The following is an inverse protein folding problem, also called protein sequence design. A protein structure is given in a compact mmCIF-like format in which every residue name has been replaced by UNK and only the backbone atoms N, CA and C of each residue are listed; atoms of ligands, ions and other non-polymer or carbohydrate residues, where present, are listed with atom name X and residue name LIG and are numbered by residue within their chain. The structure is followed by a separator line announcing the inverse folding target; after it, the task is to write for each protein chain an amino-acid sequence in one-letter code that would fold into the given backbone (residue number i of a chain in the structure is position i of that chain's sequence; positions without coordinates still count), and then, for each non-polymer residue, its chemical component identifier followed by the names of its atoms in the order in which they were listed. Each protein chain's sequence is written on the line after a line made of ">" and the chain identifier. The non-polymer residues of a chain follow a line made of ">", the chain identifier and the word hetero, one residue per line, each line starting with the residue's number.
data_IF_680775275222
#
_entry.id   IF_680775275222
#
_cell.length_a   1.000
_cell.length_b   1.000
_cell.length_c   1.000
_cell.angle_alpha   90.00
_cell.angle_beta   90.00
_cell.angle_gamma   90.00
#
_symmetry.space_group_name_H-M   'P 1'
#
loop_
_entity.id
_entity.type
_entity.pdbx_description
1 polymer ?
#
# COMPACT_ATOMS: atom_id res chain seq x y z
N UNK A 1 -17.61 42.61 -24.49
CA UNK A 1 -17.49 41.38 -24.48
C UNK A 1 -16.61 40.90 -23.71
N UNK A 2 -17.00 40.61 -22.50
CA UNK A 2 -16.28 40.15 -21.12
C UNK A 2 -16.83 38.31 -20.31
N UNK A 3 -16.22 37.48 -21.14
CA UNK A 3 -16.96 36.38 -20.45
C UNK A 3 -16.46 36.14 -18.98
N UNK A 4 -17.36 36.12 -18.15
CA UNK A 4 -17.21 35.41 -16.65
C UNK A 4 -16.81 34.16 -16.69
N UNK A 5 -15.60 33.95 -16.13
CA UNK A 5 -15.51 32.47 -16.32
C UNK A 5 -16.18 32.09 -14.58
N UNK A 6 -17.27 30.85 -14.96
CA UNK A 6 -18.11 30.36 -13.96
C UNK A 6 -16.98 29.28 -13.47
N UNK A 7 -16.00 29.62 -12.29
CA UNK A 7 -15.56 28.09 -11.56
C UNK A 7 -16.56 27.13 -10.77
N UNK A 8 -17.05 26.32 -11.33
CA UNK A 8 -17.99 25.79 -10.56
C UNK A 8 -17.26 25.06 -9.55
N UNK A 9 -17.26 25.71 -8.39
CA UNK A 9 -16.91 24.83 -7.13
C UNK A 9 -17.98 23.28 -6.86
N UNK A 10 -17.15 22.64 -7.71
CA UNK A 10 -17.93 21.33 -7.49
C UNK A 10 -18.38 21.00 -6.40
N UNK A 11 -19.16 20.92 -5.40
CA UNK A 11 -20.02 20.59 -3.86
C UNK A 11 -19.02 19.27 -3.42
N UNK A 12 -18.69 20.17 -1.92
CA UNK A 12 -18.54 19.22 -1.24
C UNK A 12 -19.89 18.34 -0.70
N UNK A 13 -19.93 17.15 -1.15
CA UNK A 13 -21.46 16.70 -0.73
C UNK A 13 -21.29 16.56 0.72
N UNK A 14 -22.31 17.18 1.61
CA UNK A 14 -22.61 17.11 3.25
C UNK A 14 -22.18 15.29 3.27
N UNK A 15 -20.87 15.02 3.80
CA UNK A 15 -20.32 13.77 4.35
C UNK A 15 -21.46 13.42 5.48
N UNK A 16 -22.55 12.68 4.96
CA UNK A 16 -23.46 12.84 6.53
C UNK A 16 -22.48 11.41 6.97
N UNK A 17 -22.51 11.37 8.16
CA UNK A 17 -21.81 10.06 9.13
C UNK A 17 -22.52 8.86 9.13
N UNK A 18 -21.92 7.91 8.48
CA UNK A 18 -22.20 6.65 8.63
C UNK A 18 -21.98 5.70 10.10
N UNK A 19 -23.88 5.10 10.45
CA UNK A 19 -23.84 4.57 11.60
C UNK A 19 -22.93 3.30 11.35
N UNK A 20 -22.39 2.58 12.52
CA UNK A 20 -21.43 1.52 12.73
C UNK A 20 -22.75 0.36 12.36
N UNK A 21 -23.97 0.27 12.37
CA UNK A 21 -25.16 -0.34 12.11
C UNK A 21 -24.52 -1.02 10.08
N UNK A 22 -24.97 0.64 9.55
CA UNK A 22 -24.96 1.27 8.29
C UNK A 22 -23.98 0.48 7.67
N UNK A 23 -22.72 0.48 8.10
CA UNK A 23 -21.28 -0.09 7.53
C UNK A 23 -20.85 -1.69 7.85
N UNK A 24 -21.60 -2.09 9.04
CA UNK A 24 -21.90 -3.70 9.07
C UNK A 24 -22.82 -3.99 8.07
N UNK A 25 -23.80 -3.75 7.61
CA UNK A 25 -24.70 -4.25 6.38
C UNK A 25 -24.72 -3.74 4.92
N UNK A 26 -23.81 -2.80 5.01
CA UNK A 26 -23.79 -2.23 3.64
C UNK A 26 -22.17 -2.81 2.97
N UNK A 27 -22.21 -3.01 1.94
CA UNK A 27 -20.99 -2.99 0.77
C UNK A 27 -20.23 -1.61 1.02
N UNK A 28 -19.19 -1.99 1.56
CA UNK A 28 -18.11 -0.75 1.39
C UNK A 28 -17.20 -0.85 0.59
N UNK A 29 -16.95 -0.10 -0.17
CA UNK A 29 -16.28 0.26 -1.84
C UNK A 29 -14.86 0.72 -1.33
N UNK A 30 -13.52 0.39 -1.64
CA UNK A 30 -12.28 0.50 -1.64
C UNK A 30 -11.91 1.79 -2.38
N UNK A 31 -10.41 2.07 -1.93
CA UNK A 31 -10.49 3.38 -2.69
C UNK A 31 -9.91 2.44 -4.80
N UNK A 32 -9.61 1.12 -4.57
CA UNK A 32 -9.40 0.65 -5.68
C UNK A 32 -10.75 0.59 -6.73
N UNK A 33 -12.05 1.15 -6.20
CA UNK A 33 -13.33 1.06 -6.56
C UNK A 33 -13.95 -0.32 -6.48
N UNK A 34 -13.59 -1.43 -5.84
CA UNK A 34 -13.91 -2.71 -5.61
C UNK A 34 -14.36 -2.43 -4.29
N UNK A 35 -15.42 -3.67 -3.76
CA UNK A 35 -15.98 -4.32 -2.37
C UNK A 35 -14.44 -4.41 -1.72
N UNK A 36 -14.42 -3.92 -0.40
CA UNK A 36 -13.59 -4.32 0.76
C UNK A 36 -13.72 -5.59 0.78
N UNK A 37 -12.43 -6.40 1.36
CA UNK A 37 -12.49 -7.68 1.78
C UNK A 37 -12.82 -9.20 0.54
N UNK A 38 -12.56 -8.24 -0.97
CA UNK A 38 -12.90 -9.12 -1.86
C UNK A 38 -11.72 -9.85 -2.63
N UNK A 39 -11.29 -10.27 -3.02
CA UNK A 39 -10.04 -10.98 -3.78
C UNK A 39 -10.42 -10.75 -5.29
N UNK A 40 -9.52 -9.54 -6.00
CA UNK A 40 -9.07 -9.64 -6.95
C UNK A 40 -7.70 -9.81 -7.99
N UNK A 41 -7.72 -10.54 -8.98
CA UNK A 41 -6.73 -10.97 -9.80
C UNK A 41 -6.00 -8.78 -10.00
N UNK A 42 -4.77 -8.23 -9.92
CA UNK A 42 -4.35 -7.34 -10.33
C UNK A 42 -3.04 -6.98 -10.95
N UNK A 43 -2.56 -6.45 -11.61
CA UNK A 43 -1.15 -5.90 -12.56
C UNK A 43 -1.14 -4.41 -11.49
N UNK A 44 0.32 -4.77 -11.04
CA UNK A 44 0.31 -3.75 -10.17
C UNK A 44 2.10 -3.32 -10.27
N UNK A 45 2.84 -2.01 -9.84
CA UNK A 45 4.16 -2.08 -10.35
C UNK A 45 4.60 -2.01 -8.81
N UNK A 46 5.96 -1.88 -8.78
CA UNK A 46 6.50 -1.54 -7.23
C UNK A 46 6.99 0.05 -7.78
N UNK A 47 6.58 0.87 -6.81
CA UNK A 47 6.86 2.25 -6.99
C UNK A 47 7.73 2.77 -5.17
N UNK A 48 8.32 3.83 -5.32
CA UNK A 48 8.93 4.17 -3.77
C UNK A 48 7.42 4.88 -3.06
N UNK A 49 7.18 4.93 -1.89
CA UNK A 49 6.13 5.00 -1.09
C UNK A 49 6.66 6.59 -1.05
N UNK A 50 5.48 7.10 -1.68
CA UNK A 50 5.68 9.13 -1.61
C UNK A 50 5.00 9.40 0.10
N UNK A 51 4.62 8.43 0.59
CA UNK A 51 3.77 9.04 2.13
C UNK A 51 4.40 8.76 2.95
N UNK A 52 5.77 7.94 3.21
CA UNK A 52 7.14 7.29 3.82
C UNK A 52 7.74 8.41 4.09
N UNK A 53 7.63 8.58 5.71
CA UNK A 53 8.99 9.78 6.23
C UNK A 53 10.16 9.17 6.09
N UNK A 54 10.60 7.51 6.39
CA UNK A 54 11.51 7.33 5.71
C UNK A 54 11.72 6.62 4.03
N UNK A 55 12.82 6.81 3.18
CA UNK A 55 13.10 5.82 2.16
C UNK A 55 12.96 4.36 1.97
N UNK A 56 12.20 3.82 3.16
CA UNK A 56 12.43 2.44 3.16
C UNK A 56 11.29 1.70 3.23
N UNK A 57 10.03 2.45 2.64
CA UNK A 57 9.17 1.33 2.06
C UNK A 57 8.67 1.63 0.66
N UNK A 58 7.79 0.76 -0.03
CA UNK A 58 7.59 0.32 -1.00
C UNK A 58 5.79 0.56 -1.59
N UNK A 59 5.27 1.28 -2.46
CA UNK A 59 3.73 0.87 -2.34
C UNK A 59 3.68 0.24 -3.60
N UNK A 60 2.64 -0.06 -4.07
CA UNK A 60 2.00 -0.60 -5.07
C UNK A 60 1.17 0.41 -5.97
N UNK A 61 1.92 0.47 -7.47
CA UNK A 61 0.82 1.20 -8.28
C UNK A 61 0.01 0.48 -9.26
N UNK A 62 -1.03 0.28 -8.97
CA UNK A 62 -2.37 -0.82 -9.57
C UNK A 62 -2.61 0.07 -10.70
N UNK A 63 -2.56 -0.86 -11.80
CA UNK A 63 -2.52 -0.64 -13.57
C UNK A 63 -3.92 -0.79 -13.72
N UNK A 64 -4.08 -2.40 -13.46
CA UNK A 64 -5.20 -3.37 -14.26
C UNK A 64 -6.07 -4.25 -12.86
N UNK A 65 -7.38 -4.28 -12.98
CA UNK A 65 -7.76 -5.06 -12.03
C UNK A 65 -9.08 -6.17 -12.87
N UNK A 66 -8.80 -7.62 -12.79
CA UNK A 66 -9.74 -8.51 -13.32
C UNK A 66 -9.53 -7.99 -15.18
N UNK A 67 -8.09 -8.29 -15.47
CA UNK A 67 -8.06 -7.90 -16.56
C UNK A 67 -7.85 -6.43 -16.91
N UNK A 68 -8.77 -5.35 -16.60
CA UNK A 68 -9.61 -3.98 -16.99
C UNK A 68 -8.41 -3.37 -16.65
N UNK A 69 -7.69 -2.49 -17.69
CA UNK A 69 -6.95 -1.48 -17.03
C UNK A 69 -7.84 -0.24 -16.43
N UNK A 70 -7.22 0.30 -15.30
CA UNK A 70 -7.39 1.43 -14.49
C UNK A 70 -6.50 2.76 -14.49
N UNK A 71 -7.13 4.23 -14.27
CA UNK A 71 -6.17 4.95 -13.85
C UNK A 71 -5.41 4.70 -12.80
N UNK A 72 -3.86 4.51 -13.31
CA UNK A 72 -2.84 4.37 -12.22
C UNK A 72 -2.88 4.73 -10.32
N UNK A 73 -2.90 3.84 -9.71
CA UNK A 73 -3.23 3.90 -8.57
C UNK A 73 -2.44 3.42 -7.22
N UNK A 74 -1.76 4.23 -6.84
CA UNK A 74 -0.32 3.88 -5.04
C UNK A 74 -1.34 3.64 -4.39
N UNK A 75 -0.85 2.62 -3.40
CA UNK A 75 -1.15 1.97 -2.57
C UNK A 75 -0.06 1.21 -1.63
N UNK A 76 -0.19 1.49 -0.21
CA UNK A 76 0.40 0.66 0.73
C UNK A 76 0.07 -0.77 0.54
N UNK A 77 0.43 -1.68 1.00
CA UNK A 77 0.50 -3.01 1.45
C UNK A 77 1.52 -3.70 1.76
N UNK A 78 0.44 -5.26 2.13
CA UNK A 78 1.36 -6.20 3.04
C UNK A 78 0.81 -7.51 2.56
N UNK A 79 2.39 -8.20 2.25
CA UNK A 79 2.63 -9.79 1.89
C UNK A 79 1.82 -10.56 2.82
N UNK A 80 0.91 -11.47 2.89
CA UNK A 80 0.89 -12.20 3.72
C UNK A 80 2.01 -13.56 3.90
N UNK A 81 2.26 -13.94 5.33
CA UNK A 81 3.57 -14.70 5.57
C UNK A 81 3.26 -16.02 4.93
N UNK A 82 2.35 -16.67 4.36
CA UNK A 82 2.22 -18.13 3.39
C UNK A 82 2.40 -17.56 1.78
N UNK A 83 2.44 -16.27 1.69
CA UNK A 83 2.68 -15.87 0.42
C UNK A 83 3.97 -15.95 -0.24
N UNK A 84 4.36 -17.49 -0.93
CA UNK A 84 5.90 -17.14 -2.05
C UNK A 84 6.16 -16.02 -3.10
N UNK A 85 6.65 -14.99 -2.67
CA UNK A 85 6.54 -13.67 -3.63
C UNK A 85 7.84 -13.31 -3.08
N UNK A 86 8.18 -12.49 -4.54
CA UNK A 86 9.41 -11.41 -4.59
C UNK A 86 9.10 -10.37 -4.33
N UNK A 87 7.91 -9.92 -4.32
CA UNK A 87 7.39 -8.31 -3.58
C UNK A 87 7.79 -8.27 -2.31
N UNK A 88 8.46 -6.89 -2.58
CA UNK A 88 9.20 -6.60 -1.16
C UNK A 88 8.13 -5.46 -0.47
N UNK A 89 8.02 -5.54 0.54
CA UNK A 89 6.87 -4.74 1.29
C UNK A 89 7.79 -3.51 1.65
N UNK A 90 8.93 -3.66 2.04
CA UNK A 90 9.81 -2.16 2.32
C UNK A 90 11.76 -2.89 1.92
N UNK A 91 12.31 -1.69 1.71
CA UNK A 91 14.03 -1.67 1.63
C UNK A 91 14.86 -3.49 2.17
N UNK A 92 14.12 -3.58 3.24
CA UNK A 92 15.02 -4.46 4.77
C UNK A 92 14.68 -5.96 4.02
N UNK A 93 12.99 -5.90 3.99
CA UNK A 93 12.71 -7.21 2.66
C UNK A 93 13.42 -7.39 1.06
N UNK A 94 13.43 -6.47 0.35
CA UNK A 94 14.25 -6.85 -0.44
C UNK A 94 15.75 -6.87 -0.50
N UNK A 95 16.00 -6.24 0.82
CA UNK A 95 17.38 -6.50 1.14
C UNK A 95 17.88 -8.54 1.36
N UNK A 96 16.66 -8.78 2.41
CA UNK A 96 16.54 -10.03 2.91
C UNK A 96 16.13 -11.03 1.58
N UNK A 97 15.51 -10.75 0.64
CA UNK A 97 15.21 -11.50 -0.71
C UNK A 97 16.38 -11.45 -1.76
N UNK A 98 17.19 -10.73 -1.76
CA UNK A 98 18.39 -10.63 -2.41
C UNK A 98 19.67 -11.24 -2.36
N UNK A 99 20.15 -10.75 -0.26
CA UNK A 99 20.86 -11.92 0.25
C UNK A 99 20.58 -12.92 1.15
N UNK A 100 19.78 -13.59 1.02
CA UNK A 100 19.38 -14.83 1.74
C UNK A 100 20.29 -15.05 2.56
N UNK A 101 21.58 -15.21 2.00
CA UNK A 101 22.77 -16.08 2.97
C UNK A 101 23.23 -15.17 4.10
N UNK A 102 23.23 -13.76 3.72
CA UNK A 102 23.26 -12.59 4.86
C UNK A 102 22.13 -12.45 6.00
N UNK A 103 21.14 -13.48 6.14
CA UNK A 103 20.64 -13.99 7.52
C UNK A 103 21.56 -13.07 8.59
N UNK A 104 20.95 -11.96 8.83
CA UNK A 104 21.23 -11.13 10.26
C UNK A 104 20.70 -11.58 11.31
N UNK A 105 20.56 -13.05 11.42
CA UNK A 105 20.13 -13.27 12.65
C UNK A 105 21.82 -13.55 12.88
N UNK A 106 21.87 -13.08 14.59
CA UNK A 106 23.01 -13.52 15.02
C UNK A 106 23.48 -14.05 15.63
N UNK A 107 24.51 -15.09 16.13
CA UNK A 107 24.97 -16.25 16.41
C UNK A 107 23.92 -16.80 17.19
N UNK A 108 23.54 -16.01 18.04
CA UNK A 108 22.39 -16.70 18.65
C UNK A 108 21.04 -16.73 18.31
N UNK A 109 20.93 -16.43 16.78
CA UNK A 109 19.67 -16.80 16.08
C UNK A 109 18.68 -15.57 16.29
N UNK A 110 19.18 -14.51 16.83
CA UNK A 110 18.02 -13.25 17.09
C UNK A 110 18.39 -12.11 15.73
N UNK A 111 17.46 -11.65 15.24
CA UNK A 111 17.70 -10.78 14.18
C UNK A 111 17.87 -9.44 14.28
N UNK A 112 18.92 -9.03 14.41
CA UNK A 112 19.64 -7.69 14.53
C UNK A 112 19.21 -6.71 13.89
N UNK A 113 18.72 -5.45 14.38
CA UNK A 113 18.17 -4.55 12.97
C UNK A 113 19.67 -3.92 12.61
N UNK A 114 19.82 -3.70 11.35
CA UNK A 114 20.98 -3.42 10.66
C UNK A 114 20.19 -2.28 9.95
N UNK A 115 20.99 -0.81 10.02
CA UNK A 115 21.11 0.40 8.87
C UNK A 115 21.09 0.06 7.65
N UNK A 116 20.34 0.35 6.75
CA UNK A 116 20.99 0.48 5.35
C UNK A 116 21.58 1.74 5.13
N UNK A 117 23.04 1.75 4.22
CA UNK A 117 23.32 2.87 3.69
C UNK A 117 21.99 3.63 2.65
N UNK A 118 22.44 5.08 2.60
CA UNK A 118 21.56 5.00 1.41
C UNK A 118 21.82 4.67 -0.46
N UNK A 119 23.10 5.01 -0.08
CA UNK A 119 23.58 3.78 -1.40
C UNK A 119 23.29 2.38 -1.32
N UNK A 120 23.13 2.02 -0.28
CA UNK A 120 22.74 0.69 -0.23
C UNK A 120 21.02 0.40 -0.63
N UNK A 121 20.07 1.24 -0.37
CA UNK A 121 18.73 1.76 -0.01
C UNK A 121 18.56 2.22 -1.75
N UNK A 122 19.41 2.89 -2.32
CA UNK A 122 19.27 3.55 -3.70
C UNK A 122 19.70 1.88 -4.93
N UNK A 123 20.88 1.16 -4.14
CA UNK A 123 20.91 -0.18 -4.78
C UNK A 123 19.42 -1.02 -4.92
N UNK A 124 18.92 -0.97 -3.30
CA UNK A 124 17.79 -1.91 -3.79
C UNK A 124 16.45 -1.25 -4.65
N UNK A 125 16.23 -0.42 -4.29
CA UNK A 125 15.16 0.43 -5.38
C UNK A 125 15.44 0.22 -6.67
N UNK A 126 16.96 0.45 -7.22
CA UNK A 126 17.00 0.13 -8.82
C UNK A 126 16.95 -1.07 -9.49
N UNK A 127 16.81 -1.91 -8.05
CA UNK A 127 16.21 -3.70 -8.62
C UNK A 127 14.52 -3.89 -8.61
N UNK A 128 14.07 -3.30 -7.87
CA UNK A 128 12.90 -3.29 -7.29
C UNK A 128 11.51 -2.76 -7.76
N UNK A 129 12.11 -1.32 -7.84
CA UNK A 129 11.20 -0.01 -8.57
C UNK A 129 10.92 -0.62 -10.03
N UNK A 130 9.27 -0.11 -10.53
CA UNK A 130 9.21 -0.33 -11.77
C UNK A 130 8.90 -2.10 -11.99
N UNK A 131 9.61 -3.24 -11.19
CA UNK A 131 8.95 -4.37 -11.64
C UNK A 131 7.71 -4.57 -11.38
N UNK A 132 7.20 -5.51 -12.29
CA UNK A 132 5.10 -5.67 -12.31
C UNK A 132 4.94 -6.87 -12.18
N UNK A 133 4.14 -7.20 -11.59
CA UNK A 133 3.53 -8.50 -10.64
C UNK A 133 2.19 -8.35 -11.45
N UNK A 134 1.73 -9.54 -11.16
CA UNK A 134 0.28 -10.28 -11.31
C UNK A 134 -0.20 -11.09 -10.26
N UNK A 135 -1.03 -10.17 -9.05
CA UNK A 135 -1.13 -10.54 -7.75
C UNK A 135 -2.46 -10.84 -7.26
N UNK A 136 -2.83 -11.57 -6.61
CA UNK A 136 -4.22 -11.90 -6.11
C UNK A 136 -4.21 -10.93 -4.55
N UNK A 137 -4.93 -9.93 -4.66
CA UNK A 137 -5.21 -9.43 -3.43
C UNK A 137 -6.27 -9.13 -3.33
N UNK A 138 -6.69 -8.21 -1.78
CA UNK A 138 -7.81 -8.29 -1.50
C UNK A 138 -8.01 -6.63 -0.69
N UNK A 139 -8.87 -5.36 -0.57
CA UNK A 139 -8.07 -4.74 -0.21
C UNK A 139 -8.91 -4.30 1.32
N UNK A 140 -8.44 -3.96 2.12
CA UNK A 140 -8.76 -3.69 3.91
C UNK A 140 -8.73 -2.39 3.72
N UNK A 141 -9.67 -2.34 4.89
CA UNK A 141 -9.63 -0.57 5.28
C UNK A 141 -9.55 -0.63 6.88
N UNK A 142 -8.80 0.02 7.93
CA UNK A 142 -9.35 0.20 8.88
C UNK A 142 -9.26 1.80 9.72
N UNK A 143 -9.98 2.14 10.65
CA UNK A 143 -9.38 3.47 11.11
C UNK A 143 -8.06 3.55 12.24
N UNK A 144 -7.10 4.28 12.27
CA UNK A 144 -6.38 4.08 12.89
C UNK A 144 -5.75 6.10 12.46
N UNK A 145 -4.71 5.87 13.89
CA UNK A 145 -4.37 7.82 13.88
C UNK A 145 -4.13 7.83 15.31
N UNK A 146 -4.34 9.58 15.36
CA UNK A 146 -4.70 10.28 16.48
C UNK A 146 -5.90 10.67 16.53
N UNK A 147 -6.56 10.04 17.79
CA UNK A 147 -8.18 10.69 17.74
C UNK A 147 -8.31 12.32 17.80
N UNK A 148 -9.19 13.24 16.92
CA UNK A 148 -9.53 14.82 17.05
C UNK A 148 -9.81 15.16 19.28
N UNK A 149 -9.41 15.61 19.08
CA UNK A 149 -9.63 16.34 20.23
C UNK A 149 -9.45 15.55 21.68
N UNK A 150 -7.74 14.84 21.54
CA UNK A 150 -7.74 14.18 22.95
C UNK A 150 -7.52 14.78 24.50
N UNK A 151 -8.87 15.25 25.25
CA UNK A 151 -9.07 15.68 26.26
C UNK A 151 -8.39 16.21 27.09
N UNK A 152 -7.19 17.36 26.47
CA UNK A 152 -6.24 18.09 27.11
C UNK A 152 -4.62 17.47 27.26
N UNK A 153 -4.82 15.52 26.67
CA UNK A 153 -3.85 15.32 26.49
C UNK A 153 -3.01 15.68 25.44
N UNK A 154 -1.46 15.81 25.29
CA UNK A 154 -1.06 15.94 24.55
C UNK A 154 0.21 14.66 23.98
N UNK A 155 0.24 14.36 22.92
CA UNK A 155 0.61 12.93 23.00
C UNK A 155 2.09 13.24 22.24
N UNK A 156 3.04 12.88 22.49
CA UNK A 156 4.70 13.35 21.91
C UNK A 156 4.80 12.08 20.86
N UNK A 157 4.67 12.45 19.72
CA UNK A 157 4.79 12.08 18.35
C UNK A 157 4.31 10.55 17.98
N UNK A 158 3.55 9.86 18.78
CA UNK A 158 3.72 8.86 18.42
C UNK A 158 3.13 7.96 17.53
N UNK A 159 2.38 8.79 16.10
CA UNK A 159 1.93 8.54 14.99
C UNK A 159 1.59 9.47 14.24
N UNK A 160 2.03 9.68 12.86
CA UNK A 160 2.19 10.08 12.15
C UNK A 160 1.01 10.97 11.10
N UNK A 161 -0.29 10.32 11.85
CA UNK A 161 -1.52 10.83 10.57
C UNK A 161 -3.04 11.19 11.62
N UNK A 162 -3.42 12.13 11.93
CA UNK A 162 -4.62 12.13 12.66
C UNK A 162 -5.71 10.84 12.30
N UNK A 163 -6.76 10.93 13.04
CA UNK A 163 -7.67 9.71 13.52
C UNK A 163 -8.22 9.64 11.90
N UNK A 164 -8.20 8.31 11.47
CA UNK A 164 -8.70 8.59 9.92
C UNK A 164 -9.06 7.35 8.89
N UNK A 165 -9.53 7.10 8.11
CA UNK A 165 -10.06 5.83 7.46
C UNK A 165 -8.14 5.46 6.47
N UNK A 166 -7.85 4.30 7.01
CA UNK A 166 -6.90 3.73 5.88
C UNK A 166 -7.05 2.42 4.79
N UNK A 167 -6.98 2.51 3.84
CA UNK A 167 -7.02 1.54 3.16
C UNK A 167 -5.72 0.92 2.75
N UNK A 168 -5.60 -0.23 2.81
CA UNK A 168 -3.96 -1.09 2.29
C UNK A 168 -4.45 -2.26 1.63
N UNK A 169 -3.71 -2.93 0.64
CA UNK A 169 -3.69 -3.88 0.03
C UNK A 169 -3.19 -5.22 0.52
N UNK A 170 -3.87 -6.60 0.79
CA UNK A 170 -3.18 -7.62 1.29
C UNK A 170 -3.25 -8.61 0.03
N UNK A 171 -1.89 -8.58 0.12
CA UNK A 171 -0.93 -10.03 -1.15
C UNK A 171 -1.42 -11.15 -0.25
N UNK A 172 -2.44 -11.55 -1.29
CA UNK A 172 -2.31 -13.44 -0.91
C UNK A 172 -1.69 -14.36 -2.14
N UNK A 173 -1.33 -14.04 -2.95
CA UNK A 173 -1.09 -15.01 -4.06
C UNK A 173 -0.27 -13.69 -4.73
N UNK A 174 1.10 -14.91 -5.17
CA UNK A 174 1.79 -14.12 -6.52
C UNK A 174 1.33 -14.98 -7.80
N UNK A 175 0.97 -14.54 -8.69
CA UNK A 175 0.59 -15.47 -10.25
C UNK A 175 1.99 -15.40 -11.18
N UNK A 176 3.02 -14.77 -10.63
CA UNK A 176 4.07 -14.89 -11.50
C UNK A 176 3.93 -13.91 -12.28
N UNK A 177 4.75 -13.72 -13.83
CA UNK A 177 5.07 -13.04 -14.94
C UNK A 177 3.79 -13.70 -15.54
N UNK A 178 3.06 -12.64 -16.48
CA UNK A 178 2.21 -13.40 -17.58
C UNK A 178 3.13 -13.57 -18.93
N UNK A 179 2.85 -15.12 -18.42
CA UNK A 179 3.89 -15.53 -19.64
C UNK A 179 2.95 -15.31 -20.93
N UNK A 180 3.36 -14.06 -21.96
CA UNK A 180 2.57 -13.83 -22.87
C UNK A 180 2.16 -15.37 -23.53
N UNK A 181 1.07 -15.00 -23.56
CA UNK A 181 0.05 -16.31 -24.73
C UNK A 181 1.07 -16.29 -25.93
N UNK A 182 1.88 -16.44 -26.51
CA UNK A 182 2.46 -16.72 -27.83
C UNK A 182 3.03 -17.54 -28.17
N UNK A 183 2.48 -18.95 -28.50
CA UNK A 183 2.62 -20.28 -28.75
C UNK A 183 1.49 -19.96 -30.12
#
# INVERSE_FOLDING_TARGET
>A
MLLASGLLLAGCQDRQALRLDELRTSTVVGAIGMPLGTCYAVTAEVVPDPAGKDDDRYSLAITEIDGRPISRLGMGYHVMPWVKTFVPNDVFDADRKLNPQQDHSGADGKHRPRTLTSAEIAEMNSKYVGIVFHLVVYETAQFSGIPDNPRGYTFDAWQDAGYALHDELIVIRDLGEKQDASQ
#
